data_IF_132031407641
#
_entry.id   IF_132031407641
#
_cell.length_a   1.000
_cell.length_b   1.000
_cell.length_c   1.000
_cell.angle_alpha   90.00
_cell.angle_beta   90.00
_cell.angle_gamma   90.00
#
_symmetry.space_group_name_H-M   'P 1'
#
loop_
_entity.id
_entity.type
_entity.pdbx_description
1 polymer ?
#
# COMPACT_ATOMS: atom_id res chain seq x y z
N UNK A 1 -30.60 -29.07 -77.64
CA UNK A 1 -31.53 -29.05 -76.44
C UNK A 1 -30.58 -28.80 -75.05
N UNK A 2 -31.20 -27.76 -74.59
CA UNK A 2 -29.67 -27.49 -73.51
C UNK A 2 -30.75 -26.72 -72.72
N UNK A 3 -30.69 -27.04 -71.36
CA UNK A 3 -31.93 -26.80 -70.41
C UNK A 3 -30.97 -26.09 -69.62
N UNK A 4 -31.46 -24.54 -69.68
CA UNK A 4 -30.61 -23.80 -68.16
C UNK A 4 -31.22 -24.15 -67.01
N UNK A 5 -30.69 -23.76 -65.89
CA UNK A 5 -31.16 -24.16 -64.78
C UNK A 5 -30.56 -22.55 -64.44
N UNK A 6 -31.80 -21.93 -64.23
CA UNK A 6 -31.54 -20.44 -63.48
C UNK A 6 -31.19 -20.94 -61.91
N UNK A 7 -29.92 -20.17 -61.46
CA UNK A 7 -29.63 -20.49 -60.30
C UNK A 7 -30.16 -18.80 -59.46
N UNK A 8 -31.25 -18.81 -58.57
CA UNK A 8 -31.74 -17.41 -58.14
C UNK A 8 -30.93 -17.56 -56.63
N UNK A 9 -29.63 -16.68 -56.71
CA UNK A 9 -29.10 -16.56 -55.06
C UNK A 9 -29.90 -15.46 -54.71
N UNK A 10 -30.50 -16.24 -53.62
CA UNK A 10 -31.35 -15.69 -52.44
C UNK A 10 -30.12 -14.84 -51.62
N UNK A 11 -29.82 -14.15 -51.68
CA UNK A 11 -28.86 -13.09 -50.46
C UNK A 11 -29.69 -12.85 -49.06
N UNK A 12 -29.86 -13.95 -48.57
CA UNK A 12 -30.25 -13.34 -46.94
C UNK A 12 -29.23 -12.66 -46.30
N UNK A 13 -29.57 -11.25 -46.29
CA UNK A 13 -28.73 -10.31 -45.34
C UNK A 13 -29.05 -10.53 -44.23
N UNK A 14 -28.33 -11.07 -43.25
CA UNK A 14 -28.01 -11.26 -42.05
C UNK A 14 -27.65 -10.58 -41.14
N UNK A 15 -28.42 -9.55 -41.00
CA UNK A 15 -28.32 -8.59 -40.20
C UNK A 15 -27.59 -8.64 -38.11
N UNK A 16 -25.89 -8.84 -38.99
CA UNK A 16 -25.65 -9.49 -37.32
C UNK A 16 -25.62 -7.81 -36.59
N UNK A 17 -26.91 -7.70 -36.18
CA UNK A 17 -26.43 -6.79 -34.64
C UNK A 17 -25.52 -7.16 -33.52
N UNK A 18 -24.59 -6.76 -33.79
CA UNK A 18 -23.42 -6.47 -32.64
C UNK A 18 -23.68 -5.42 -31.60
N UNK A 19 -24.58 -6.22 -30.87
CA UNK A 19 -24.81 -5.49 -29.18
C UNK A 19 -23.65 -5.24 -29.01
N UNK A 20 -23.10 -4.26 -28.95
CA UNK A 20 -21.80 -4.39 -27.85
C UNK A 20 -22.12 -3.58 -26.73
N UNK A 21 -21.99 -4.86 -25.77
CA UNK A 21 -22.27 -4.88 -24.46
C UNK A 21 -20.58 -4.08 -24.24
N UNK A 22 -21.15 -2.80 -23.62
CA UNK A 22 -20.07 -2.04 -22.96
C UNK A 22 -20.22 -2.63 -21.49
N UNK A 23 -19.06 -3.43 -21.20
CA UNK A 23 -18.89 -3.67 -19.79
C UNK A 23 -18.33 -2.62 -19.56
N UNK A 24 -19.19 -1.35 -18.59
CA UNK A 24 -18.23 -0.65 -18.10
C UNK A 24 -17.87 -1.01 -16.60
N UNK A 25 -16.73 -1.53 -16.93
CA UNK A 25 -15.69 -1.97 -15.75
C UNK A 25 -15.67 -0.95 -14.94
N UNK A 26 -16.72 -0.45 -13.69
CA UNK A 26 -16.86 0.61 -12.45
C UNK A 26 -15.37 0.20 -12.02
N UNK A 27 -14.17 1.30 -11.74
CA UNK A 27 -13.02 1.06 -11.09
C UNK A 27 -13.42 0.38 -9.37
N UNK A 28 -13.24 -0.35 -9.63
CA UNK A 28 -13.04 -1.40 -8.16
C UNK A 28 -12.16 -0.70 -7.54
N UNK A 29 -12.60 0.43 -6.38
CA UNK A 29 -12.07 0.55 -5.47
C UNK A 29 -11.62 -0.82 -4.46
N UNK A 30 -10.32 -0.72 -4.96
CA UNK A 30 -9.25 -1.74 -3.92
C UNK A 30 -9.58 -1.36 -2.48
N UNK A 31 -10.05 -1.89 -1.65
CA UNK A 31 -10.06 -1.71 -0.29
C UNK A 31 -8.72 -1.99 0.59
N UNK A 32 -8.26 -0.29 0.65
CA UNK A 32 -7.00 -0.80 1.39
C UNK A 32 -7.16 -1.63 2.53
N UNK A 33 -6.71 -2.45 2.51
CA UNK A 33 -6.49 -3.50 3.84
C UNK A 33 -5.59 -3.63 4.79
N UNK A 34 -5.23 -3.51 5.86
CA UNK A 34 -4.44 -3.53 7.05
C UNK A 34 -3.60 -4.81 6.51
N UNK A 35 -2.07 -4.73 6.63
CA UNK A 35 -0.85 -5.63 6.29
C UNK A 35 -0.17 -5.77 7.37
N UNK A 36 -0.32 -5.11 8.33
CA UNK A 36 0.37 -5.33 9.78
C UNK A 36 0.12 -5.06 11.47
N UNK A 37 -1.51 -5.97 11.28
CA UNK A 37 -2.10 -5.96 12.25
C UNK A 37 -1.21 -6.14 13.88
N UNK A 38 -0.09 -7.32 13.08
CA UNK A 38 0.47 -7.42 14.36
C UNK A 38 1.16 -6.82 15.01
N UNK A 39 1.25 -4.95 14.52
CA UNK A 39 1.69 -4.15 15.17
C UNK A 39 1.49 -4.38 16.92
N UNK A 40 0.62 -4.33 16.87
CA UNK A 40 -0.13 -4.46 18.42
C UNK A 40 0.54 -5.60 19.46
N UNK A 41 1.03 -6.19 19.18
CA UNK A 41 1.39 -7.69 19.95
C UNK A 41 2.84 -7.97 19.49
N UNK A 42 3.47 -7.22 18.10
CA UNK A 42 5.20 -7.40 17.46
C UNK A 42 5.38 -6.57 16.77
N UNK A 43 6.63 -6.94 15.90
CA UNK A 43 7.19 -6.08 14.47
C UNK A 43 6.26 -6.92 13.53
N UNK A 44 6.20 -5.80 12.40
CA UNK A 44 5.95 -6.47 11.43
C UNK A 44 7.17 -6.62 10.14
N UNK A 45 7.40 -7.21 9.24
CA UNK A 45 8.13 -8.10 8.72
C UNK A 45 7.60 -7.79 7.20
N UNK A 46 8.49 -7.16 6.25
CA UNK A 46 8.12 -7.08 4.59
C UNK A 46 9.71 -7.40 4.01
N UNK A 47 9.74 -8.02 2.92
CA UNK A 47 10.39 -8.38 2.28
C UNK A 47 10.67 -7.22 1.18
N UNK A 48 11.69 -6.14 0.44
CA UNK A 48 12.00 -5.22 -0.09
C UNK A 48 12.78 -5.14 -0.63
N UNK A 49 13.32 -4.41 -2.03
CA UNK A 49 14.31 -4.66 -2.67
C UNK A 49 15.68 -5.28 -2.08
N UNK A 50 14.79 -6.85 -1.95
CA UNK A 50 16.32 -7.72 -1.72
C UNK A 50 16.61 -8.01 -0.23
N UNK A 51 15.93 -7.38 0.49
CA UNK A 51 16.16 -6.65 1.99
C UNK A 51 15.15 -7.13 2.85
N UNK A 52 15.20 -7.73 4.12
CA UNK A 52 14.16 -7.85 5.20
C UNK A 52 13.76 -6.97 6.01
N UNK A 53 12.75 -6.14 5.84
CA UNK A 53 12.33 -4.93 6.58
C UNK A 53 11.55 -5.21 7.25
N UNK A 54 12.02 -4.83 9.03
CA UNK A 54 11.17 -4.74 9.92
C UNK A 54 10.81 -3.53 10.67
N UNK A 55 9.60 -3.45 10.88
CA UNK A 55 8.99 -2.10 11.50
C UNK A 55 8.50 -2.80 13.43
N UNK A 56 8.88 -1.47 13.46
CA UNK A 56 8.32 -2.09 15.32
C UNK A 56 7.45 -0.96 16.19
N UNK A 57 6.87 -0.54 16.77
CA UNK A 57 6.01 0.03 17.42
C UNK A 57 6.16 0.15 18.64
N UNK A 58 6.42 1.04 19.77
CA UNK A 58 6.35 0.94 21.49
C UNK A 58 5.80 2.55 21.71
N UNK A 59 4.94 2.59 22.80
CA UNK A 59 4.63 1.25 23.07
C UNK A 59 3.39 0.78 22.77
N UNK A 60 2.78 -0.45 22.84
CA UNK A 60 1.80 -1.64 22.62
C UNK A 60 0.53 -1.51 23.73
N UNK A 61 -0.56 -0.96 23.11
CA UNK A 61 -1.10 -0.97 21.67
C UNK A 61 -0.53 0.29 21.39
N UNK A 62 -0.38 0.51 20.03
CA UNK A 62 -0.42 1.32 19.13
C UNK A 62 -1.69 2.29 19.18
N UNK A 63 -1.61 3.43 20.05
CA UNK A 63 -2.58 4.51 20.07
C UNK A 63 -2.11 6.09 19.66
N UNK A 64 -3.37 6.76 18.94
CA UNK A 64 -3.32 8.10 18.72
C UNK A 64 -2.52 9.24 20.12
N UNK A 65 -2.18 9.82 19.80
CA UNK A 65 -1.76 11.34 20.38
C UNK A 65 -0.78 11.01 21.58
N UNK A 66 -0.45 9.41 21.51
CA UNK A 66 0.64 9.08 22.28
C UNK A 66 1.96 8.79 22.04
N UNK A 67 3.52 9.18 22.16
CA UNK A 67 3.95 9.06 22.12
C UNK A 67 4.81 8.06 21.72
N UNK A 68 5.63 7.63 20.82
CA UNK A 68 5.36 6.31 19.98
C UNK A 68 7.21 6.69 19.63
N UNK A 69 7.54 5.37 20.24
CA UNK A 69 9.01 5.12 19.31
C UNK A 69 8.76 3.96 18.30
N UNK A 70 9.58 4.32 17.27
CA UNK A 70 9.43 3.93 16.04
C UNK A 70 10.78 3.27 15.76
N UNK A 71 11.06 2.12 15.16
CA UNK A 71 12.26 1.29 15.44
C UNK A 71 12.13 0.75 13.91
N UNK A 72 13.46 0.65 12.98
CA UNK A 72 13.52 -0.12 11.77
C UNK A 72 14.34 -0.77 11.86
N UNK A 73 14.43 -1.82 11.48
CA UNK A 73 15.86 -3.17 11.07
C UNK A 73 15.96 -3.32 9.68
N UNK A 74 16.82 -3.05 9.37
CA UNK A 74 17.06 -3.94 7.84
C UNK A 74 17.67 -4.93 7.86
N UNK A 75 17.46 -5.88 7.18
CA UNK A 75 18.77 -6.97 6.87
C UNK A 75 18.67 -7.32 5.20
N UNK A 76 20.27 -7.02 4.94
CA UNK A 76 21.39 -6.68 5.68
C UNK A 76 21.32 -5.38 5.52
N UNK A 77 21.72 -4.57 6.72
CA UNK A 77 21.90 -3.30 6.94
C UNK A 77 22.90 -1.94 6.17
N UNK A 78 23.80 -2.91 5.45
CA UNK A 78 24.72 -1.96 4.57
C UNK A 78 23.88 -1.18 3.82
N UNK A 79 25.11 -0.27 3.21
CA UNK A 79 24.56 0.31 1.66
C UNK A 79 23.64 1.83 2.28
N UNK A 80 23.17 1.93 3.80
CA UNK A 80 21.93 2.71 4.17
C UNK A 80 22.43 3.89 4.45
N UNK A 81 21.74 4.99 4.74
CA UNK A 81 21.75 6.28 5.27
C UNK A 81 22.05 5.76 6.77
N UNK A 82 22.63 6.80 7.25
CA UNK A 82 22.75 7.15 9.23
C UNK A 82 21.05 7.59 9.38
N UNK A 83 20.18 8.20 8.51
CA UNK A 83 19.01 8.72 8.88
C UNK A 83 17.92 8.49 7.56
N UNK A 84 17.19 7.75 8.31
CA UNK A 84 15.90 7.53 7.35
C UNK A 84 14.50 8.09 7.68
N UNK A 85 13.69 8.50 6.79
CA UNK A 85 12.23 9.45 7.32
C UNK A 85 11.38 8.19 7.09
N UNK A 86 10.42 8.40 7.95
CA UNK A 86 9.16 7.44 8.26
C UNK A 86 8.28 8.17 8.09
N UNK A 87 7.49 8.37 6.76
CA UNK A 87 6.42 8.90 6.63
C UNK A 87 4.95 8.79 7.34
N UNK A 88 4.09 9.43 8.29
CA UNK A 88 3.11 8.73 8.37
C UNK A 88 1.51 9.38 7.54
N UNK A 89 1.07 8.61 7.21
CA UNK A 89 0.16 8.86 6.39
C UNK A 89 -1.27 8.05 6.04
N UNK A 90 -2.43 8.58 5.69
CA UNK A 90 -3.65 7.67 6.18
C UNK A 90 -4.02 7.40 4.45
N UNK A 91 -4.49 6.28 4.13
CA UNK A 91 -4.82 5.75 3.11
C UNK A 91 -5.56 6.45 2.21
N UNK A 92 -5.28 6.79 0.86
CA UNK A 92 -6.94 7.96 0.26
C UNK A 92 -7.15 9.33 1.18
N UNK A 93 -5.92 9.62 1.95
CA UNK A 93 -6.49 10.62 2.31
C UNK A 93 -5.11 11.93 2.75
N UNK A 94 -5.18 12.75 1.91
CA UNK A 94 -4.14 13.60 2.15
C UNK A 94 -3.79 14.43 3.69
N UNK A 95 -2.79 14.28 4.61
CA UNK A 95 -2.89 14.72 6.00
C UNK A 95 -1.60 15.46 6.05
N UNK A 96 -1.35 16.49 5.04
CA UNK A 96 -0.22 17.42 5.49
C UNK A 96 1.78 16.08 5.47
N UNK A 97 2.77 17.00 5.55
CA UNK A 97 3.84 16.00 5.92
C UNK A 97 3.89 15.89 7.58
N UNK A 98 3.67 14.59 7.85
CA UNK A 98 3.54 14.19 8.83
C UNK A 98 5.08 12.98 9.10
N UNK A 99 6.30 13.59 9.23
CA UNK A 99 7.33 12.71 9.51
C UNK A 99 8.38 12.19 10.53
N UNK A 100 8.63 11.10 10.93
CA UNK A 100 9.28 10.97 12.37
C UNK A 100 10.86 10.65 11.22
N UNK A 101 11.85 11.40 11.74
CA UNK A 101 13.25 11.21 11.98
C UNK A 101 13.90 9.76 12.24
N UNK A 102 14.45 9.15 11.87
CA UNK A 102 14.63 7.74 12.47
C UNK A 102 16.42 8.26 12.54
N UNK A 103 17.11 7.90 13.32
CA UNK A 103 18.47 7.84 13.56
C UNK A 103 19.23 6.11 13.36
N UNK A 104 20.32 6.03 13.23
CA UNK A 104 21.19 5.22 13.25
C UNK A 104 21.60 4.77 14.89
N UNK A 105 20.79 3.23 15.04
CA UNK A 105 21.38 2.90 16.58
C UNK A 105 22.39 1.50 16.23
N UNK A 106 22.25 1.17 15.43
CA UNK A 106 23.37 0.17 15.39
C UNK A 106 23.36 -0.25 13.53
N UNK A 107 24.20 -1.06 13.29
CA UNK A 107 23.97 -1.67 11.60
C UNK A 107 23.35 -1.80 10.87
N UNK A 108 22.42 -2.55 11.58
CA UNK A 108 20.96 -2.58 10.84
C UNK A 108 19.90 -2.32 11.59
N UNK A 109 19.70 -1.27 12.39
CA UNK A 109 18.78 -0.79 13.57
C UNK A 109 18.88 1.12 13.33
N UNK A 110 17.46 1.43 12.71
CA UNK A 110 16.78 2.93 12.84
C UNK A 110 15.96 3.06 13.84
N UNK A 111 16.09 4.31 14.85
CA UNK A 111 15.18 4.74 15.95
C UNK A 111 14.88 5.79 16.14
N UNK A 112 13.24 6.71 16.36
CA UNK A 112 12.82 7.83 16.17
C UNK A 112 11.74 7.90 17.29
N UNK A 113 11.34 9.59 17.53
CA UNK A 113 10.07 9.43 18.21
C UNK A 113 9.06 10.25 17.49
N UNK A 114 7.67 9.79 17.38
CA UNK A 114 6.71 10.76 16.75
C UNK A 114 5.12 10.55 17.93
N UNK A 115 4.21 10.80 16.53
CA UNK A 115 3.21 10.88 17.26
C UNK A 115 2.42 10.80 15.92
N UNK A 116 1.59 9.45 16.10
CA UNK A 116 0.06 9.60 15.11
C UNK A 116 -1.11 10.64 15.47
N UNK A 117 -1.26 11.14 14.94
CA UNK A 117 -2.16 12.11 15.13
C UNK A 117 -3.70 11.87 15.33
N UNK A 118 -4.35 12.27 15.81
CA UNK A 118 -6.11 11.81 15.55
C UNK A 118 -6.83 12.24 14.50
N UNK A 119 -7.71 11.21 13.42
CA UNK A 119 -8.02 11.81 11.67
C UNK A 119 -9.31 12.31 12.47
N UNK A 120 -10.22 13.87 12.41
CA UNK A 120 -10.96 14.21 12.42
C UNK A 120 -12.29 13.54 11.74
N UNK A 121 -11.82 12.64 10.98
CA UNK A 121 -13.17 11.70 10.26
C UNK A 121 -13.26 10.09 11.41
N UNK A 122 -12.30 10.42 12.02
CA UNK A 122 -12.49 8.89 12.70
C UNK A 122 -11.75 7.87 12.37
N UNK A 123 -11.30 8.02 10.92
CA UNK A 123 -10.55 6.86 10.71
C UNK A 123 -9.23 6.22 11.46
N UNK A 124 -9.12 4.92 11.55
CA UNK A 124 -7.66 4.07 12.04
C UNK A 124 -7.19 3.49 11.32
N UNK A 125 -7.42 3.70 9.91
CA UNK A 125 -6.16 3.11 9.09
C UNK A 125 -4.73 3.96 8.99
N UNK A 126 -4.06 3.52 9.32
CA UNK A 126 -2.38 4.51 9.43
C UNK A 126 -1.48 3.74 8.24
N UNK A 127 -0.28 4.41 7.42
CA UNK A 127 0.33 3.86 6.50
C UNK A 127 1.54 4.39 7.19
N UNK A 128 2.22 3.75 7.59
CA UNK A 128 4.16 4.10 7.92
C UNK A 128 4.63 3.32 6.76
N UNK A 129 5.59 4.35 6.27
CA UNK A 129 6.27 4.37 4.91
C UNK A 129 7.50 4.67 5.12
N UNK A 130 8.46 3.76 5.19
CA UNK A 130 10.17 3.92 4.75
C UNK A 130 10.60 4.94 4.02
N UNK A 131 11.03 6.06 3.47
CA UNK A 131 11.37 6.97 2.88
C UNK A 131 13.12 6.56 2.35
N UNK A 132 12.92 5.52 1.46
CA UNK A 132 14.50 5.28 1.39
C UNK A 132 14.34 4.46 -0.23
N UNK A 133 14.98 5.18 -1.38
CA UNK A 133 14.92 4.55 -3.02
C UNK A 133 15.63 3.41 -2.95
N UNK A 134 16.88 3.30 -1.66
CA UNK A 134 17.39 1.85 -1.46
C UNK A 134 16.60 0.71 -1.21
N UNK A 135 15.54 1.18 -0.60
CA UNK A 135 14.79 0.10 0.01
C UNK A 135 13.64 0.12 -0.48
N UNK A 136 13.62 0.42 -2.00
CA UNK A 136 12.04 0.59 -2.77
C UNK A 136 10.88 1.44 -1.74
N UNK A 137 11.00 2.14 -0.90
CA UNK A 137 9.76 2.80 -0.17
C UNK A 137 8.58 1.99 0.70
N UNK A 138 9.55 0.66 1.66
CA UNK A 138 8.19 -0.67 2.49
C UNK A 138 7.10 0.51 2.44
N UNK A 139 6.41 0.58 2.65
CA UNK A 139 5.30 0.13 3.62
C UNK A 139 4.19 -0.47 4.37
N UNK A 140 3.92 -0.40 5.75
CA UNK A 140 3.29 -0.68 6.64
C UNK A 140 2.11 0.26 6.74
N UNK A 141 0.53 -0.89 6.57
CA UNK A 141 -0.42 -0.52 6.95
C UNK A 141 -1.27 -1.45 8.42
N UNK A 142 -1.51 -0.55 8.90
CA UNK A 142 -2.06 -0.82 10.40
C UNK A 142 -3.01 -0.14 11.21
N UNK A 143 -3.76 -0.69 11.74
CA UNK A 143 -5.08 0.17 12.63
C UNK A 143 -4.70 0.76 13.56
N UNK A 144 -4.74 1.95 14.37
CA UNK A 144 -4.33 2.78 15.25
C UNK A 144 -5.29 2.89 16.20
N UNK A 145 -5.09 2.40 17.54
CA UNK A 145 -6.42 2.56 18.60
C UNK A 145 -6.64 3.50 19.28
N UNK A 146 -7.68 3.76 19.91
CA UNK A 146 -7.78 5.20 20.60
C UNK A 146 -7.35 4.88 21.93
#
# INVERSE_FOLDING_TARGET
>A
MVLRYSLTVTAALQSLCCVAFLLSAAPAHAETIADCNAIHSGPCTKQSAGRTVVLEINPRPVRHMAELTFSVTVTPGTAIPSTLALDLSMPGMYMGKNQVVLQRKSTCTWEGKGVIVRCMSGRKLWKATIVSADLGNPSFIFEVRD
#
